data_IF_697353240561
#
_entry.id   IF_697353240561
#
_cell.length_a   1.000
_cell.length_b   1.000
_cell.length_c   1.000
_cell.angle_alpha   90.00
_cell.angle_beta   90.00
_cell.angle_gamma   90.00
#
_symmetry.space_group_name_H-M   'P 1'
#
loop_
_entity.id
_entity.type
_entity.pdbx_description
1 polymer ?
#
# COMPACT_ATOMS: atom_id res chain seq x y z
N UNK A 1 43.19 30.81 14.01
CA UNK A 1 41.80 30.61 12.80
C UNK A 1 41.92 29.43 12.87
N UNK A 2 42.90 28.59 13.31
CA UNK A 2 43.03 26.89 12.92
C UNK A 2 41.81 26.12 13.81
N UNK A 3 41.57 26.39 15.13
CA UNK A 3 40.30 25.36 15.91
C UNK A 3 39.29 25.36 15.30
N UNK A 4 38.42 26.97 14.87
CA UNK A 4 37.26 26.81 14.45
C UNK A 4 36.78 26.00 13.21
N UNK A 5 37.71 25.70 12.68
CA UNK A 5 37.63 24.81 11.28
C UNK A 5 37.51 23.64 11.80
N UNK A 6 38.36 23.21 12.68
CA UNK A 6 38.22 21.56 13.12
C UNK A 6 36.56 21.51 13.78
N UNK A 7 36.72 22.45 14.86
CA UNK A 7 35.55 22.50 15.49
C UNK A 7 34.28 21.94 14.26
N UNK A 8 33.90 23.16 12.91
CA UNK A 8 32.82 22.74 12.22
C UNK A 8 33.20 22.12 11.55
N UNK A 9 34.58 21.56 11.43
CA UNK A 9 34.21 19.45 10.78
C UNK A 9 33.93 18.67 11.71
N UNK A 10 34.37 18.42 12.97
CA UNK A 10 33.98 17.56 13.76
C UNK A 10 31.97 17.85 13.84
N UNK A 11 31.72 19.12 14.20
CA UNK A 11 30.01 18.84 14.14
C UNK A 11 29.33 18.50 13.03
N UNK A 12 30.30 19.04 11.75
CA UNK A 12 29.60 18.56 10.49
C UNK A 12 29.76 17.06 9.99
N UNK A 13 31.03 16.36 10.94
CA UNK A 13 30.88 14.80 10.55
C UNK A 13 29.39 14.22 11.52
N UNK A 14 29.76 14.36 12.79
CA UNK A 14 28.70 13.76 13.80
C UNK A 14 27.16 13.81 13.46
N UNK A 15 26.76 15.25 12.86
CA UNK A 15 25.36 15.77 11.98
C UNK A 15 25.07 14.51 11.18
N UNK A 16 26.11 14.45 10.38
CA UNK A 16 26.18 13.53 8.87
C UNK A 16 26.07 11.93 9.42
N UNK A 17 26.83 11.45 10.46
CA UNK A 17 26.82 10.11 10.72
C UNK A 17 25.18 10.05 11.70
N UNK A 18 25.25 11.03 12.65
CA UNK A 18 23.51 10.88 12.84
C UNK A 18 22.19 10.87 11.74
N UNK A 19 22.47 11.85 10.52
CA UNK A 19 21.94 11.55 9.37
C UNK A 19 21.29 10.30 9.28
N UNK A 20 22.57 9.54 8.69
CA UNK A 20 22.92 8.18 8.67
C UNK A 20 22.38 6.91 9.32
N UNK A 21 22.50 7.30 10.83
CA UNK A 21 22.06 6.11 11.83
C UNK A 21 20.64 6.30 11.86
N UNK A 22 19.92 7.66 11.38
CA UNK A 22 18.78 7.69 11.50
C UNK A 22 17.73 7.22 9.83
N UNK A 23 18.38 7.45 9.38
CA UNK A 23 18.34 6.87 7.57
C UNK A 23 18.19 5.09 7.80
N UNK A 24 19.11 4.82 8.28
CA UNK A 24 18.80 3.65 8.32
C UNK A 24 17.99 2.61 9.42
N UNK A 25 17.53 3.53 10.76
CA UNK A 25 16.86 2.93 11.16
C UNK A 25 15.51 2.48 11.05
N UNK A 26 15.39 4.23 9.58
CA UNK A 26 13.46 3.96 8.76
C UNK A 26 13.76 2.64 7.88
N UNK A 27 15.07 2.53 7.34
CA UNK A 27 15.08 1.14 6.41
C UNK A 27 14.93 0.17 7.15
N UNK A 28 15.15 -0.10 8.14
CA UNK A 28 15.07 -1.07 8.90
C UNK A 28 13.81 -1.56 9.78
N UNK A 29 12.96 -0.39 10.33
CA UNK A 29 11.75 -0.08 10.31
C UNK A 29 10.64 -0.53 9.05
N UNK A 30 10.78 -0.06 7.82
CA UNK A 30 10.10 -0.33 6.59
C UNK A 30 10.73 -1.54 6.58
N UNK A 31 11.38 -2.58 6.58
CA UNK A 31 11.81 -3.68 6.03
C UNK A 31 10.72 -4.61 7.43
N UNK A 32 10.67 -4.30 8.26
CA UNK A 32 9.83 -4.71 9.36
C UNK A 32 8.12 -4.70 9.16
N UNK A 33 8.02 -3.60 8.82
CA UNK A 33 6.48 -3.34 8.34
C UNK A 33 6.24 -4.10 7.40
N UNK A 34 7.25 -4.40 6.14
CA UNK A 34 6.96 -5.24 4.51
C UNK A 34 6.80 -6.74 5.30
N UNK A 35 7.77 -7.39 6.17
CA UNK A 35 6.97 -8.87 6.64
C UNK A 35 6.01 -8.70 7.06
N UNK A 36 5.75 -7.56 8.15
CA UNK A 36 4.21 -8.27 8.94
C UNK A 36 3.36 -7.99 7.81
N UNK A 37 2.81 -6.62 6.77
CA UNK A 37 2.34 -6.96 5.58
C UNK A 37 1.93 -7.85 4.71
N UNK A 38 2.88 -8.55 4.67
CA UNK A 38 3.05 -9.88 3.62
C UNK A 38 2.88 -10.47 4.32
N UNK A 39 3.10 -11.10 5.42
CA UNK A 39 2.90 -12.41 6.34
C UNK A 39 1.05 -11.81 6.98
N UNK A 40 0.65 -11.15 6.87
CA UNK A 40 -0.75 -10.61 6.98
C UNK A 40 -1.55 -11.16 5.73
N UNK A 41 -0.70 -10.67 4.75
CA UNK A 41 -1.53 -10.83 3.29
C UNK A 41 -1.80 -12.54 2.84
N UNK A 42 -0.48 -13.37 3.11
CA UNK A 42 -0.52 -14.63 2.96
C UNK A 42 -1.44 -15.54 4.17
N UNK A 43 -1.47 -14.83 5.04
CA UNK A 43 -2.69 -15.50 5.94
C UNK A 43 -4.09 -15.36 5.63
N UNK A 44 -4.50 -14.09 5.12
CA UNK A 44 -5.55 -13.92 4.38
C UNK A 44 -6.17 -14.43 3.37
N UNK A 45 -4.61 -14.48 2.25
CA UNK A 45 -5.33 -14.96 0.76
C UNK A 45 -4.05 -16.42 0.63
N UNK A 46 -4.41 -17.39 1.40
CA UNK A 46 -3.38 -18.55 1.00
C UNK A 46 -3.98 -18.59 -0.53
N UNK A 47 -2.80 -19.71 -1.31
CA UNK A 47 -2.75 -20.05 -2.21
C UNK A 47 -3.69 -20.68 -3.06
N UNK A 48 -4.56 -21.19 -2.18
CA UNK A 48 -5.43 -22.45 -2.36
C UNK A 48 -6.83 -21.83 -2.49
N UNK A 49 -6.59 -20.25 -1.77
CA UNK A 49 -8.25 -19.87 -1.32
C UNK A 49 -9.03 -19.37 -2.64
N UNK A 50 -10.59 -20.00 -2.34
CA UNK A 50 -11.29 -19.59 -3.50
C UNK A 50 -12.33 -18.67 -2.82
N UNK A 51 -12.64 -17.25 -3.55
CA UNK A 51 -14.00 -16.36 -2.57
C UNK A 51 -14.67 -16.02 -3.76
N UNK A 52 -15.65 -17.10 -2.95
CA UNK A 52 -16.96 -16.92 -4.22
C UNK A 52 -18.07 -15.94 -4.34
N UNK A 53 -17.81 -14.92 -3.25
CA UNK A 53 -18.77 -14.08 -3.11
C UNK A 53 -18.06 -12.54 -2.37
N UNK A 54 -18.88 -11.38 -2.46
CA UNK A 54 -18.48 -10.41 -1.53
C UNK A 54 -17.92 -10.73 0.31
N UNK A 55 -18.92 -11.28 0.71
CA UNK A 55 -18.99 -11.57 1.61
C UNK A 55 -17.79 -12.45 2.73
N UNK A 56 -17.27 -13.52 1.51
CA UNK A 56 -15.65 -14.27 1.76
C UNK A 56 -14.69 -12.73 1.45
N UNK A 57 -14.90 -12.25 0.71
CA UNK A 57 -14.25 -10.73 0.38
C UNK A 57 -13.96 -10.26 1.71
N UNK A 58 -14.60 -9.80 2.57
CA UNK A 58 -15.21 -8.66 3.61
C UNK A 58 -14.23 -9.79 4.48
N UNK A 59 -14.72 -10.54 5.03
CA UNK A 59 -13.42 -11.63 5.99
C UNK A 59 -12.25 -11.70 5.86
N UNK A 60 -12.01 -11.95 4.51
CA UNK A 60 -10.44 -11.92 4.24
C UNK A 60 -9.59 -10.40 4.24
N UNK A 61 -10.70 -9.87 4.16
CA UNK A 61 -9.80 -7.80 4.55
C UNK A 61 -9.87 -7.53 6.03
N UNK A 62 -10.73 -8.11 6.62
CA UNK A 62 -10.72 -8.01 7.71
C UNK A 62 -9.61 -9.17 8.34
N UNK A 63 -9.30 -10.11 8.16
CA UNK A 63 -8.13 -10.61 8.39
C UNK A 63 -6.86 -10.24 8.09
N UNK A 64 -6.72 -9.76 7.56
CA UNK A 64 -5.79 -9.37 6.89
C UNK A 64 -5.28 -7.54 7.20
N UNK A 65 -6.41 -6.90 7.66
CA UNK A 65 -5.95 -5.75 7.69
C UNK A 65 -5.89 -5.67 9.43
N UNK A 66 -6.75 -6.52 10.32
CA UNK A 66 -6.53 -6.72 11.71
C UNK A 66 -5.04 -7.13 12.09
N UNK A 67 -4.54 -8.03 11.29
CA UNK A 67 -3.38 -8.39 11.64
C UNK A 67 -1.94 -7.28 11.61
N UNK A 68 -2.22 -6.35 10.80
CA UNK A 68 -1.51 -4.58 10.26
C UNK A 68 -1.59 -4.16 12.21
N UNK A 69 -0.46 -4.05 12.85
CA UNK A 69 -1.04 -3.31 13.65
C UNK A 69 -1.11 -2.07 13.88
N UNK A 70 -1.03 -1.34 13.18
CA UNK A 70 -1.16 0.15 12.95
C UNK A 70 -2.50 0.47 12.03
N UNK A 71 -3.22 -0.60 11.63
CA UNK A 71 -4.45 -0.80 10.97
C UNK A 71 -5.63 -0.86 11.98
N UNK A 72 -5.34 -1.06 13.37
CA UNK A 72 -6.23 -1.04 14.28
C UNK A 72 -6.36 -0.13 14.97
N UNK A 73 -5.19 1.05 14.34
CA UNK A 73 -5.42 2.33 15.31
C UNK A 73 -6.66 3.14 14.87
N UNK A 74 -7.57 2.56 13.30
CA UNK A 74 -8.79 3.20 12.58
C UNK A 74 -9.81 2.59 13.48
N UNK A 75 -10.84 3.12 13.71
CA UNK A 75 -11.76 2.51 14.60
C UNK A 75 -13.52 3.34 13.72
N UNK A 76 -14.71 2.24 13.94
CA UNK A 76 -16.01 3.05 13.77
C UNK A 76 -16.16 2.91 12.32
N UNK A 77 -17.13 3.64 11.72
CA UNK A 77 -17.34 4.14 10.53
C UNK A 77 -16.71 3.89 9.78
N UNK A 78 -15.20 4.57 10.02
CA UNK A 78 -14.26 4.55 9.09
C UNK A 78 -13.67 3.14 8.60
N UNK A 79 -13.44 2.15 10.12
CA UNK A 79 -13.24 0.99 9.59
C UNK A 79 -13.75 0.31 8.85
N UNK A 80 -15.26 0.39 8.50
CA UNK A 80 -16.32 -0.14 7.55
C UNK A 80 -15.93 -0.02 5.87
N UNK A 81 -15.73 1.81 6.03
CA UNK A 81 -14.93 2.36 4.75
C UNK A 81 -14.21 1.58 4.10
N UNK A 82 -12.86 1.83 5.36
CA UNK A 82 -11.82 0.99 4.83
C UNK A 82 -11.76 -0.38 4.14
N UNK A 83 -12.84 -1.16 4.71
CA UNK A 83 -12.63 -2.53 4.43
C UNK A 83 -13.34 -2.78 3.52
N UNK A 84 -14.51 -1.87 2.57
CA UNK A 84 -15.06 -1.97 1.67
C UNK A 84 -14.06 -1.28 0.63
N UNK A 85 -13.34 -0.41 1.14
CA UNK A 85 -12.16 -0.32 -0.10
C UNK A 85 -11.11 -1.43 -0.21
N UNK A 86 -9.98 -2.10 0.79
CA UNK A 86 -9.55 -3.13 0.82
C UNK A 86 -10.11 -4.09 -0.32
N UNK A 87 -11.72 -4.48 -0.10
CA UNK A 87 -12.52 -5.62 -1.03
C UNK A 87 -12.17 -4.92 -2.27
N UNK A 88 -12.39 -4.08 -2.78
CA UNK A 88 -12.49 -3.70 -3.91
C UNK A 88 -11.13 -3.81 -4.59
N UNK A 89 -9.92 -3.23 -3.84
CA UNK A 89 -8.58 -3.20 -3.89
C UNK A 89 -7.81 -4.48 -3.94
N UNK A 90 -8.24 -4.95 -3.26
CA UNK A 90 -7.76 -6.95 -3.36
C UNK A 90 -8.02 -7.44 -4.60
N UNK A 91 -9.44 -8.07 -4.89
CA UNK A 91 -10.03 -8.14 -5.65
C UNK A 91 -9.45 -7.91 -6.79
N UNK A 92 -9.47 -6.45 -6.95
CA UNK A 92 -8.88 -6.08 -8.37
C UNK A 92 -7.43 -6.38 -8.74
N UNK A 93 -6.68 -5.97 -7.63
CA UNK A 93 -5.37 -6.31 -7.85
C UNK A 93 -4.80 -7.58 -8.08
N UNK A 94 -5.61 -8.80 -7.49
CA UNK A 94 -5.79 -10.31 -7.52
C UNK A 94 -6.03 -10.86 -9.10
N UNK A 95 -7.30 -9.75 -9.59
CA UNK A 95 -7.81 -10.14 -10.95
C UNK A 95 -6.54 -9.74 -12.03
N UNK A 96 -5.82 -8.79 -11.90
CA UNK A 96 -4.76 -8.49 -12.69
C UNK A 96 -3.99 -8.57 -12.68
N UNK A 97 -2.80 -9.09 -11.48
CA UNK A 97 -1.62 -10.04 -11.32
C UNK A 97 -1.63 -11.26 -10.82
N UNK A 98 -2.85 -12.53 -10.80
CA UNK A 98 -2.41 -13.47 -10.72
C UNK A 98 -3.51 -14.08 -11.54
N UNK A 99 -4.08 -15.48 -11.27
CA UNK A 99 -4.84 -16.38 -12.44
C UNK A 99 -6.20 -16.44 -12.37
N UNK A 100 -6.75 -15.77 -11.06
CA UNK A 100 -7.61 -15.37 -10.92
C UNK A 100 -8.46 -13.98 -11.55
N UNK A 101 -10.34 -14.51 -11.20
CA UNK A 101 -11.05 -13.46 -11.85
C UNK A 101 -11.99 -13.12 -10.96
N UNK A 102 -12.24 -11.99 -10.77
CA UNK A 102 -13.18 -11.44 -9.61
C UNK A 102 -14.40 -10.46 -10.16
N UNK A 103 -14.42 -10.20 -11.59
CA UNK A 103 -14.89 -8.77 -12.02
C UNK A 103 -16.25 -9.26 -12.01
N UNK A 104 -16.86 -10.30 -11.78
CA UNK A 104 -18.15 -10.38 -11.42
C UNK A 104 -18.55 -9.71 -9.82
N UNK A 105 -17.48 -10.07 -9.06
CA UNK A 105 -17.64 -9.65 -7.77
C UNK A 105 -17.76 -7.88 -7.54
N UNK A 106 -16.95 -7.55 -7.91
CA UNK A 106 -16.13 -5.83 -8.59
C UNK A 106 -16.91 -4.95 -9.35
N UNK A 107 -17.73 -5.47 -10.32
CA UNK A 107 -18.19 -5.24 -11.09
C UNK A 107 -17.47 -3.97 -12.38
N UNK A 108 -15.59 -4.74 -12.74
CA UNK A 108 -15.56 -3.36 -13.49
C UNK A 108 -14.59 -4.53 -14.64
N UNK A 109 -14.80 -4.31 -16.27
CA UNK A 109 -14.33 -4.84 -17.07
C UNK A 109 -13.16 -5.26 -17.41
N UNK A 110 -12.51 -6.25 -16.96
CA UNK A 110 -10.85 -6.62 -17.95
C UNK A 110 -10.57 -5.52 -17.92
N UNK A 111 -11.10 -4.67 -19.55
CA UNK A 111 -10.12 -3.81 -20.30
C UNK A 111 -9.22 -2.44 -19.43
N UNK A 112 -10.68 -2.39 -18.84
CA UNK A 112 -9.48 -1.12 -17.86
C UNK A 112 -8.81 -1.25 -17.36
N UNK A 113 -9.11 -2.74 -16.10
CA UNK A 113 -7.93 -3.03 -15.01
C UNK A 113 -6.46 -3.55 -16.07
N UNK A 114 -6.68 -3.53 -17.57
CA UNK A 114 -5.64 -3.89 -18.00
C UNK A 114 -4.83 -2.80 -17.87
N UNK A 115 -5.47 -1.50 -18.60
CA UNK A 115 -5.01 -0.63 -18.67
C UNK A 115 -4.43 0.33 -17.74
N UNK A 116 -4.62 0.12 -16.48
CA UNK A 116 -4.41 0.82 -15.02
C UNK A 116 -3.31 0.11 -14.54
N UNK A 117 -3.28 -1.26 -14.92
CA UNK A 117 -2.04 -2.18 -14.73
C UNK A 117 -0.83 -2.34 -15.32
N UNK A 118 -1.08 -2.18 -16.69
CA UNK A 118 0.42 -2.00 -17.84
C UNK A 118 0.93 -0.92 -17.21
N UNK A 119 0.06 0.00 -16.75
CA UNK A 119 1.07 1.44 -16.23
C UNK A 119 1.67 1.53 -15.07
N UNK A 120 1.98 0.46 -14.40
CA UNK A 120 2.39 0.37 -13.39
C UNK A 120 3.84 0.27 -13.38
N UNK A 121 4.61 -0.27 -14.50
CA UNK A 121 5.83 0.01 -14.49
C UNK A 121 6.90 -0.90 -14.13
N UNK A 122 6.71 -2.05 -13.12
CA UNK A 122 7.34 -3.32 -12.64
C UNK A 122 6.40 -4.00 -12.61
N UNK A 123 7.19 -5.57 -12.62
CA UNK A 123 6.61 -6.85 -12.23
C UNK A 123 5.93 -6.56 -10.97
N UNK A 124 5.18 -6.37 -10.39
CA UNK A 124 4.34 -7.11 -9.71
C UNK A 124 3.74 -8.41 -8.73
N UNK A 125 4.54 -8.28 -7.90
CA UNK A 125 5.02 -9.95 -6.86
C UNK A 125 3.74 -9.68 -5.99
N UNK A 126 4.31 -11.40 -4.89
CA UNK A 126 2.91 -10.74 -3.65
C UNK A 126 3.73 -10.07 -2.98
N UNK A 127 4.91 -9.52 -2.66
CA UNK A 127 5.31 -8.39 -1.83
C UNK A 127 4.63 -7.54 -2.13
N UNK A 128 4.44 -6.49 -3.64
CA UNK A 128 4.02 -5.66 -3.68
C UNK A 128 2.21 -5.91 -3.55
N UNK A 129 1.69 -6.93 -4.12
CA UNK A 129 0.44 -7.13 -3.92
C UNK A 129 -0.09 -6.54 -2.67
N UNK A 130 0.85 -7.05 -1.36
CA UNK A 130 0.03 -7.23 0.13
C UNK A 130 0.69 -5.60 0.58
N UNK A 131 1.66 -4.49 -0.04
CA UNK A 131 1.67 -3.19 0.19
C UNK A 131 0.59 -3.16 -0.24
N UNK A 132 0.42 -2.52 -2.01
CA UNK A 132 -0.88 -1.90 -2.15
C UNK A 132 -2.10 -2.42 -2.20
N UNK A 133 -2.29 -3.27 -2.02
CA UNK A 133 -4.12 -4.03 -1.22
C UNK A 133 -4.00 -3.00 0.22
N UNK A 134 -3.01 -3.00 1.12
CA UNK A 134 -3.35 -2.38 2.09
C UNK A 134 -3.23 -0.85 1.91
N UNK A 135 -2.73 -0.53 1.19
CA UNK A 135 -2.68 0.86 0.89
C UNK A 135 -3.85 1.59 0.30
N UNK A 136 -4.38 0.76 -0.86
CA UNK A 136 -5.18 1.09 -1.52
C UNK A 136 -6.70 1.13 -0.48
N UNK A 137 -6.40 0.17 0.62
CA UNK A 137 -7.79 0.44 1.24
C UNK A 137 -7.87 1.64 2.08
N UNK A 138 -6.80 2.93 1.74
CA UNK A 138 -6.97 3.68 2.71
C UNK A 138 -6.86 5.12 1.69
N UNK A 139 -7.35 4.82 0.42
CA UNK A 139 -7.13 5.58 -0.57
C UNK A 139 -9.09 6.51 -0.68
N UNK A 140 -9.25 7.55 -0.89
CA UNK A 140 -10.50 8.00 -1.47
C UNK A 140 -11.59 8.21 -0.14
N UNK A 141 -10.21 8.06 1.16
CA UNK A 141 -11.03 8.48 2.66
C UNK A 141 -11.29 9.74 2.67
N UNK A 142 -12.26 10.75 1.86
CA UNK A 142 -13.11 11.62 1.59
C UNK A 142 -14.36 11.80 2.83
N UNK A 143 -14.31 12.94 3.67
CA UNK A 143 -15.26 12.89 4.81
C UNK A 143 -15.22 11.60 5.97
N UNK A 144 -14.32 10.98 5.93
CA UNK A 144 -13.37 10.16 7.49
C UNK A 144 -13.20 11.28 8.40
N UNK A 145 -13.68 10.81 9.66
CA UNK A 145 -12.79 11.54 11.07
C UNK A 145 -11.89 11.54 11.02
N UNK A 146 -11.38 10.13 10.98
CA UNK A 146 -9.79 10.02 11.33
C UNK A 146 -8.64 10.03 9.88
N UNK A 147 -9.21 11.07 9.09
CA UNK A 147 -8.78 11.04 7.66
C UNK A 147 -6.83 11.71 7.97
N UNK A 148 -6.71 12.43 8.93
CA UNK A 148 -5.30 12.77 8.67
C UNK A 148 -4.34 11.59 9.19
N UNK A 149 -5.00 10.36 10.16
CA UNK A 149 -3.72 9.55 11.12
C UNK A 149 -4.20 8.15 9.87
N UNK A 150 -5.25 8.38 9.31
CA UNK A 150 -5.65 7.30 7.63
C UNK A 150 -4.67 8.03 6.66
N UNK A 151 -4.36 9.18 6.71
CA UNK A 151 -3.39 9.72 5.61
C UNK A 151 -1.91 9.46 6.09
N UNK A 152 -1.54 9.92 7.22
CA UNK A 152 -0.08 9.20 8.00
C UNK A 152 0.02 7.64 7.26
N UNK A 153 -0.43 6.49 8.04
CA UNK A 153 -0.56 5.08 7.92
C UNK A 153 -0.18 5.20 6.23
N UNK A 154 -0.93 5.45 5.41
CA UNK A 154 -0.93 5.59 3.97
C UNK A 154 0.28 5.91 3.37
N UNK A 155 0.76 7.00 3.72
CA UNK A 155 2.31 7.50 3.60
C UNK A 155 3.20 6.11 4.42
N UNK A 156 3.25 5.86 5.35
CA UNK A 156 3.61 4.52 5.96
C UNK A 156 3.92 3.83 5.16
N UNK A 157 2.33 3.30 4.33
CA UNK A 157 2.65 2.07 3.91
C UNK A 157 3.56 2.14 2.33
N UNK A 158 3.01 3.88 1.52
CA UNK A 158 3.95 4.34 0.57
C UNK A 158 5.73 4.00 0.40
N UNK A 159 6.10 4.71 1.42
CA UNK A 159 7.71 4.45 1.96
C UNK A 159 7.85 2.85 2.08
N UNK A 160 7.08 2.28 2.71
CA UNK A 160 7.71 0.56 2.61
C UNK A 160 7.35 0.21 1.18
N UNK A 161 6.95 0.33 0.29
CA UNK A 161 6.85 0.11 -1.16
C UNK A 161 8.42 0.65 -1.67
N UNK A 162 8.04 2.02 -1.18
CA UNK A 162 9.89 2.71 -1.67
C UNK A 162 10.80 2.10 -1.67
N UNK A 163 11.03 1.80 -0.22
CA UNK A 163 12.00 1.23 0.27
C UNK A 163 12.00 -0.17 -0.39
N UNK A 164 10.92 -0.98 -0.67
CA UNK A 164 11.09 -2.21 -1.13
C UNK A 164 11.75 -2.27 -2.64
N UNK A 165 11.12 -1.27 -3.08
CA UNK A 165 11.23 -1.02 -5.12
C UNK A 165 13.00 -0.55 -4.69
N UNK A 166 13.55 0.23 -4.48
CA UNK A 166 14.71 0.53 -4.31
C UNK A 166 15.63 -0.48 -3.95
N UNK A 167 15.32 -1.39 -3.69
CA UNK A 167 16.33 -2.70 -3.99
C UNK A 167 16.58 -3.08 -5.65
N UNK A 168 15.63 -3.07 -6.23
CA UNK A 168 15.63 -3.27 -7.69
C UNK A 168 15.05 -2.38 -8.84
N UNK A 169 14.60 -1.38 -8.54
CA UNK A 169 14.67 -0.39 -9.48
C UNK A 169 15.34 0.96 -9.33
N UNK A 170 15.72 1.18 -10.43
CA UNK A 170 16.70 2.46 -10.75
C UNK A 170 16.32 3.64 -10.92
N UNK A 171 14.05 3.71 -11.24
CA UNK A 171 13.28 4.79 -11.45
C UNK A 171 12.37 4.65 -10.29
N UNK A 172 12.64 4.58 -8.79
CA UNK A 172 12.09 4.23 -8.04
C UNK A 172 10.79 5.67 -7.92
N UNK A 173 11.56 6.69 -7.96
CA UNK A 173 10.25 7.67 -7.80
C UNK A 173 9.49 7.77 -9.05
N UNK A 174 9.52 7.34 -10.30
CA UNK A 174 8.79 7.73 -11.57
C UNK A 174 8.13 6.15 -11.36
N UNK A 175 8.48 4.88 -11.01
CA UNK A 175 7.53 3.89 -10.67
C UNK A 175 6.32 3.95 -9.56
N UNK A 176 7.09 4.59 -8.71
CA UNK A 176 5.91 5.33 -7.52
C UNK A 176 4.74 6.24 -7.79
N UNK A 177 5.40 7.24 -8.47
CA UNK A 177 4.48 8.21 -9.19
C UNK A 177 3.35 7.12 -10.09
N UNK A 178 4.05 6.59 -10.95
CA UNK A 178 2.88 5.81 -11.63
C UNK A 178 1.88 4.93 -11.00
N UNK A 179 3.15 4.43 -9.97
CA UNK A 179 1.91 3.47 -9.02
C UNK A 179 0.72 4.10 -8.43
N UNK A 180 0.90 5.56 -8.06
CA UNK A 180 0.03 6.37 -7.20
C UNK A 180 -1.61 7.07 -8.63
N UNK A 181 -0.92 7.07 -9.55
CA UNK A 181 -1.57 7.67 -10.37
C UNK A 181 -2.65 6.47 -10.90
N UNK A 182 -1.79 5.20 -11.19
CA UNK A 182 -2.96 3.88 -11.88
C UNK A 182 -4.12 3.19 -10.53
N UNK A 183 -3.62 3.58 -9.26
CA UNK A 183 -3.79 3.22 -8.24
C UNK A 183 -5.22 3.96 -7.50
N UNK A 184 -4.73 5.46 -7.52
CA UNK A 184 -5.94 6.81 -7.71
C UNK A 184 -6.67 6.20 -8.53
N UNK A 185 -6.86 6.42 -9.92
CA UNK A 185 -7.49 5.99 -11.00
C UNK A 185 -8.27 4.59 -11.29
N UNK A 186 -7.67 4.07 -10.02
CA UNK A 186 -8.66 2.46 -9.87
C UNK A 186 -9.56 2.80 -8.54
N UNK A 187 -9.60 3.48 -7.82
CA UNK A 187 -10.13 3.90 -7.03
C UNK A 187 -11.25 4.67 -7.01
N UNK A 188 -11.10 5.78 -8.46
CA UNK A 188 -11.68 6.74 -8.56
C UNK A 188 -13.10 5.88 -9.67
N UNK A 189 -12.39 4.86 -10.17
CA UNK A 189 -13.32 4.08 -11.02
C UNK A 189 -14.38 3.71 -10.68
N UNK A 190 -14.35 2.67 -8.87
CA UNK A 190 -15.13 2.61 -7.94
C UNK A 190 -16.62 3.51 -7.55
N UNK A 191 -16.07 4.75 -7.32
CA UNK A 191 -16.88 6.11 -7.38
C UNK A 191 -17.76 6.07 -8.76
N UNK A 192 -17.52 6.23 -9.54
CA UNK A 192 -18.20 6.35 -10.80
C UNK A 192 -19.28 5.18 -10.94
N UNK A 193 -18.56 3.81 -10.86
CA UNK A 193 -19.74 2.09 -10.97
C UNK A 193 -20.85 2.52 -10.61
N UNK A 194 -20.65 2.78 -8.44
CA UNK A 194 -21.38 2.76 -7.54
C UNK A 194 -22.42 4.04 -7.64
N UNK A 195 -22.11 5.04 -8.76
CA UNK A 195 -23.13 6.29 -8.46
C UNK A 195 -24.33 5.92 -10.12
N UNK A 196 -23.74 5.01 -10.54
CA UNK A 196 -24.14 4.96 -11.87
C UNK A 196 -25.16 3.28 -11.51
N UNK A 197 -25.01 2.81 -10.38
CA UNK A 197 -25.90 1.19 -10.02
C UNK A 197 -27.18 2.18 -9.22
#
# INVERSE_FOLDING_TARGET
>A
MRQESVRLDRNRRRKKDETKEKEVEEIEEMKKLKAIVVSAYREAFPTELIIDNRKDAIERIHIFLNSIPMMKEIDGEDREKIIDNGVYAALTLRSSFTTENYEAIVGIRSEKLAQCMSGLGFEVKEEEMAILTAFCSLQNCNGMAGNDKIQKIAAKLLNCLRVHLTSFCDTINETIYKCLMNVTALMLMRSNTQRNA
#
